data_IF_753947425259
#
_entry.id   IF_753947425259
#
_cell.length_a   1.000
_cell.length_b   1.000
_cell.length_c   1.000
_cell.angle_alpha   90.00
_cell.angle_beta   90.00
_cell.angle_gamma   90.00
#
_symmetry.space_group_name_H-M   'P 1'
#
loop_
_entity.id
_entity.type
_entity.pdbx_description
1 polymer ?
#
# COMPACT_ATOMS: atom_id res chain seq x y z
N UNK A 1 20.32 -51.89 -37.68
CA UNK A 1 21.01 -52.03 -38.79
C UNK A 1 21.75 -50.79 -38.81
N UNK A 2 23.07 -50.66 -37.84
CA UNK A 2 24.08 -49.26 -38.37
C UNK A 2 23.41 -47.69 -38.35
N UNK A 3 24.20 -46.63 -37.95
CA UNK A 3 25.47 -46.06 -37.54
C UNK A 3 25.11 -44.79 -37.03
N UNK A 4 26.13 -45.03 -36.01
CA UNK A 4 26.33 -43.82 -35.11
C UNK A 4 26.90 -42.51 -36.22
N UNK A 5 26.41 -41.41 -34.93
CA UNK A 5 27.86 -40.19 -34.67
C UNK A 5 27.86 -38.76 -35.76
N UNK A 6 28.17 -37.99 -34.94
CA UNK A 6 28.83 -36.75 -35.19
C UNK A 6 28.78 -35.64 -33.63
N UNK A 7 29.89 -35.43 -33.27
CA UNK A 7 29.96 -34.86 -32.48
C UNK A 7 30.64 -33.23 -32.42
N UNK A 8 29.80 -32.18 -32.38
CA UNK A 8 31.42 -31.05 -32.93
C UNK A 8 31.60 -30.17 -31.34
N UNK A 9 32.58 -29.95 -30.84
CA UNK A 9 33.06 -29.02 -29.91
C UNK A 9 34.39 -28.33 -30.48
N UNK A 10 34.31 -27.06 -30.48
CA UNK A 10 35.59 -25.96 -30.73
C UNK A 10 35.43 -24.85 -29.86
N UNK A 11 36.61 -24.05 -29.66
CA UNK A 11 36.84 -24.22 -28.79
C UNK A 11 37.15 -22.94 -28.10
N UNK A 12 37.65 -23.06 -26.48
CA UNK A 12 38.37 -21.68 -25.56
C UNK A 12 39.28 -20.90 -26.06
N UNK A 13 39.03 -19.50 -26.23
CA UNK A 13 40.30 -18.58 -25.74
C UNK A 13 40.43 -17.80 -24.54
N UNK A 14 41.15 -18.06 -24.08
CA UNK A 14 41.44 -17.50 -22.42
C UNK A 14 42.18 -16.13 -22.89
N UNK A 15 41.91 -15.05 -22.34
CA UNK A 15 43.04 -13.77 -22.65
C UNK A 15 43.23 -13.14 -20.70
N UNK A 16 43.71 -13.58 -20.28
CA UNK A 16 45.05 -12.98 -18.70
C UNK A 16 45.02 -11.79 -19.04
N UNK A 17 44.20 -10.69 -18.37
CA UNK A 17 45.78 -9.38 -18.22
C UNK A 17 45.62 -9.36 -16.57
N UNK A 18 46.39 -9.33 -15.74
CA UNK A 18 47.22 -8.72 -14.81
C UNK A 18 47.54 -7.45 -14.97
N UNK A 19 47.70 -6.39 -13.71
CA UNK A 19 47.50 -6.53 -12.39
C UNK A 19 47.51 -5.12 -11.94
N UNK A 20 46.77 -4.46 -11.33
CA UNK A 20 47.99 -4.26 -9.81
C UNK A 20 47.15 -3.79 -8.39
N UNK A 21 47.75 -4.31 -7.45
CA UNK A 21 47.55 -3.86 -6.06
C UNK A 21 46.60 -2.47 -5.70
N UNK A 22 46.49 -1.91 -4.45
CA UNK A 22 46.22 -2.57 -3.04
C UNK A 22 45.78 -1.54 -2.18
N UNK A 23 44.95 -2.27 -1.35
CA UNK A 23 44.84 -1.16 0.05
C UNK A 23 43.95 -2.40 0.95
N UNK A 24 44.10 -3.05 1.72
CA UNK A 24 43.52 -3.40 3.35
C UNK A 24 43.24 -2.56 4.16
N UNK A 25 41.73 -2.33 4.35
CA UNK A 25 41.61 -2.16 5.63
C UNK A 25 40.04 -2.43 6.15
N UNK A 26 39.89 -2.84 7.58
CA UNK A 26 39.38 -3.99 7.90
C UNK A 26 37.85 -4.03 7.98
N UNK A 27 36.77 -5.00 8.20
CA UNK A 27 35.44 -4.75 8.55
C UNK A 27 35.16 -4.55 10.26
N UNK A 28 34.35 -3.70 10.08
CA UNK A 28 33.85 -3.11 11.33
C UNK A 28 31.81 -3.29 11.07
N UNK A 29 31.71 -4.30 12.16
CA UNK A 29 30.09 -4.69 12.24
C UNK A 29 29.85 -3.29 12.71
N UNK A 30 28.49 -2.69 12.51
CA UNK A 30 27.56 -2.09 13.27
C UNK A 30 26.26 -2.23 12.53
N UNK A 31 25.26 -2.69 13.21
CA UNK A 31 23.78 -2.38 12.93
C UNK A 31 23.55 -0.82 12.41
N UNK A 32 22.85 -0.85 11.60
CA UNK A 32 21.65 0.18 11.49
C UNK A 32 20.64 0.38 11.85
N UNK A 33 20.19 1.78 12.08
CA UNK A 33 18.97 1.17 13.09
C UNK A 33 17.69 2.01 11.73
N UNK A 34 16.48 1.48 11.90
CA UNK A 34 15.21 1.47 11.45
C UNK A 34 15.03 2.77 10.77
N UNK A 35 14.33 3.01 9.66
CA UNK A 35 14.46 4.58 9.21
C UNK A 35 13.47 5.43 9.74
N UNK A 36 13.80 6.08 10.96
CA UNK A 36 12.39 7.18 11.53
C UNK A 36 12.31 8.50 9.96
N UNK A 37 10.94 8.07 9.28
CA UNK A 37 11.06 9.13 8.71
C UNK A 37 10.67 10.32 9.49
N UNK A 38 10.82 11.45 10.02
CA UNK A 38 10.73 12.59 10.12
C UNK A 38 10.43 13.73 9.27
N UNK A 39 9.59 14.03 8.94
CA UNK A 39 8.16 15.04 8.69
C UNK A 39 8.90 16.26 8.87
N UNK A 40 9.12 17.31 8.72
CA UNK A 40 9.66 18.36 9.41
C UNK A 40 8.19 19.27 9.81
N UNK A 41 8.09 19.37 10.85
CA UNK A 41 7.02 20.40 11.37
C UNK A 41 7.61 21.81 11.31
N UNK A 42 6.75 22.42 10.02
CA UNK A 42 7.01 23.58 10.00
C UNK A 42 6.29 24.32 10.86
N UNK A 43 6.54 25.26 12.04
CA UNK A 43 5.84 26.19 13.06
C UNK A 43 5.74 27.38 11.73
N UNK A 44 4.85 27.51 11.49
CA UNK A 44 4.63 29.24 11.38
C UNK A 44 3.07 29.63 11.96
N UNK A 45 3.55 30.13 12.90
CA UNK A 45 2.49 31.41 12.96
C UNK A 45 1.81 32.03 12.68
N UNK A 46 0.78 32.47 12.11
CA UNK A 46 -0.13 33.39 11.36
C UNK A 46 -1.39 32.80 12.05
N UNK A 47 -2.57 33.82 12.40
CA UNK A 47 -4.32 33.53 12.77
C UNK A 47 -4.59 33.60 11.71
N UNK A 48 -6.53 32.85 12.04
CA UNK A 48 -7.08 33.91 11.60
C UNK A 48 -8.04 32.86 10.19
N UNK A 49 -8.38 31.79 10.88
CA UNK A 49 -9.61 31.61 10.21
C UNK A 49 -10.22 29.76 11.34
N UNK A 50 -10.05 30.00 12.52
CA UNK A 50 -11.03 28.60 13.34
C UNK A 50 -12.16 28.73 12.80
N UNK A 51 -11.98 27.82 11.46
CA UNK A 51 -13.54 27.12 11.21
C UNK A 51 -13.33 26.08 12.20
N UNK A 52 -14.10 25.96 13.14
CA UNK A 52 -14.07 24.65 13.57
C UNK A 52 -13.75 23.71 12.75
N UNK A 53 -12.81 22.80 13.15
CA UNK A 53 -12.49 21.54 11.69
C UNK A 53 -13.33 20.53 12.19
N UNK A 54 -14.29 20.65 11.60
CA UNK A 54 -15.91 19.53 11.33
C UNK A 54 -14.93 18.38 11.38
N UNK A 55 -14.82 17.48 12.71
CA UNK A 55 -14.39 16.05 13.12
C UNK A 55 -14.76 15.48 11.53
N UNK A 56 -14.82 14.76 10.72
CA UNK A 56 -14.65 14.25 9.66
C UNK A 56 -15.12 12.42 10.46
N UNK A 57 -16.60 12.25 10.62
CA UNK A 57 -16.40 10.60 10.93
C UNK A 57 -16.11 9.77 9.27
N UNK A 58 -15.65 8.62 9.43
CA UNK A 58 -14.86 7.90 8.38
C UNK A 58 -16.09 7.14 8.21
N UNK A 59 -16.60 6.92 7.16
CA UNK A 59 -17.56 5.94 6.84
C UNK A 59 -17.48 5.31 5.58
N UNK A 60 -17.59 3.82 5.06
CA UNK A 60 -17.47 3.66 3.60
C UNK A 60 -18.75 3.66 3.11
N UNK A 61 -18.30 4.13 2.00
CA UNK A 61 -19.54 4.82 0.68
C UNK A 61 -19.81 3.00 -0.59
N UNK A 62 -21.09 3.40 -0.90
CA UNK A 62 -21.26 2.81 -1.68
C UNK A 62 -20.69 3.44 -3.38
N UNK A 63 -20.54 2.29 -3.95
CA UNK A 63 -19.91 3.21 -5.71
C UNK A 63 -18.60 3.55 -5.86
N UNK A 64 -17.85 2.42 -4.63
CA UNK A 64 -16.16 3.40 -4.86
C UNK A 64 -15.60 2.28 -5.17
N UNK A 65 -15.13 1.66 -4.52
CA UNK A 65 -14.36 0.15 -4.61
C UNK A 65 -13.10 0.95 -4.84
N UNK A 66 -12.28 1.49 -4.72
CA UNK A 66 -11.03 2.26 -4.78
C UNK A 66 -9.79 1.24 -3.61
N UNK A 67 -10.19 1.18 -2.58
CA UNK A 67 -9.61 -0.04 -1.90
C UNK A 67 -9.19 -1.53 -2.77
N UNK A 68 -10.10 -1.19 -3.75
CA UNK A 68 -10.06 -3.03 -4.36
C UNK A 68 -8.77 -2.76 -5.07
N UNK A 69 -8.19 -2.10 -5.62
CA UNK A 69 -6.93 -1.96 -6.47
C UNK A 69 -6.13 -2.19 -5.28
N UNK A 70 -5.49 -3.63 -5.32
CA UNK A 70 -4.29 -4.14 -4.35
C UNK A 70 -3.34 -3.98 -4.87
N UNK A 71 -2.91 -4.52 -6.27
CA UNK A 71 -1.51 -4.07 -7.34
C UNK A 71 -1.62 -2.64 -7.43
N UNK A 72 -1.04 -1.62 -6.62
CA UNK A 72 -0.64 -0.43 -6.77
C UNK A 72 0.86 -0.22 -6.81
N UNK A 73 1.42 1.13 -7.53
CA UNK A 73 2.66 0.98 -8.09
C UNK A 73 3.57 1.27 -6.95
N UNK A 74 4.59 1.87 -7.25
CA UNK A 74 5.61 2.39 -6.42
C UNK A 74 5.24 3.02 -5.27
N UNK A 75 4.61 3.94 -5.75
CA UNK A 75 3.78 5.11 -4.74
C UNK A 75 3.08 4.42 -3.26
N UNK A 76 2.99 3.04 -3.39
CA UNK A 76 2.36 2.08 -1.73
C UNK A 76 3.17 1.32 -0.94
N UNK A 77 2.64 1.58 0.14
CA UNK A 77 3.62 0.15 0.91
C UNK A 77 2.94 -1.27 0.68
N UNK A 78 3.95 -1.90 0.11
CA UNK A 78 3.88 -3.80 -0.16
C UNK A 78 3.44 -4.48 0.59
N UNK A 79 2.57 -5.49 0.68
CA UNK A 79 1.96 -6.33 1.47
C UNK A 79 2.62 -6.55 3.08
N UNK A 80 4.33 -7.09 2.12
CA UNK A 80 5.62 -7.39 3.35
C UNK A 80 5.78 -6.07 3.95
N UNK A 81 5.34 -4.72 3.80
CA UNK A 81 6.03 -4.13 4.61
C UNK A 81 4.67 -3.54 5.71
N UNK A 82 3.60 -4.32 5.32
CA UNK A 82 1.88 -3.89 5.67
C UNK A 82 1.71 -4.70 7.12
N UNK A 83 2.11 -6.57 6.48
CA UNK A 83 2.11 -7.83 7.51
C UNK A 83 2.97 -7.88 7.87
N UNK A 84 2.59 -8.50 9.69
CA UNK A 84 4.31 -9.09 10.23
C UNK A 84 3.64 -10.64 9.84
N UNK A 85 2.69 -11.08 9.72
CA UNK A 85 2.35 -12.55 9.19
C UNK A 85 2.36 -12.46 7.95
N UNK A 86 2.96 -13.60 7.66
CA UNK A 86 3.53 -14.11 6.01
C UNK A 86 2.29 -14.90 5.59
N UNK A 87 1.93 -15.63 6.26
CA UNK A 87 -0.11 -16.12 5.77
C UNK A 87 -1.34 -15.62 5.18
N UNK A 88 -0.80 -13.61 5.82
CA UNK A 88 -2.01 -12.37 5.27
C UNK A 88 -0.88 -11.99 4.15
N UNK A 89 0.23 -11.85 3.75
CA UNK A 89 0.91 -11.53 2.50
C UNK A 89 0.66 -12.47 1.55
N UNK A 90 0.48 -13.53 1.89
CA UNK A 90 0.03 -14.85 0.79
C UNK A 90 -1.02 -14.60 0.23
N UNK A 91 -2.23 -14.73 1.53
CA UNK A 91 -3.52 -14.62 1.46
C UNK A 91 -3.75 -12.61 0.72
N UNK A 92 -3.10 -11.55 1.28
CA UNK A 92 -3.42 -10.66 0.04
C UNK A 92 -2.92 -10.52 -1.06
N UNK A 93 -2.16 -11.21 -1.44
CA UNK A 93 -1.16 -11.78 -2.95
C UNK A 93 -2.00 -12.62 -3.70
N UNK A 94 -2.43 -13.29 -3.12
CA UNK A 94 -3.86 -14.18 -3.71
C UNK A 94 -4.91 -14.07 -4.49
N UNK A 95 -5.16 -12.76 -3.96
CA UNK A 95 -6.56 -11.93 -4.11
C UNK A 95 -6.31 -11.09 -5.17
N UNK A 96 -4.69 -10.76 -5.59
CA UNK A 96 -4.53 -9.98 -6.85
C UNK A 96 -4.80 -10.47 -8.04
N UNK A 97 -5.82 -10.23 -8.93
CA UNK A 97 -6.19 -10.56 -10.01
C UNK A 97 -4.57 -9.70 -11.29
N UNK A 98 -5.15 -10.15 -12.53
CA UNK A 98 -3.99 -9.76 -13.28
C UNK A 98 -4.05 -8.49 -14.13
N UNK A 99 -5.40 -7.77 -13.73
CA UNK A 99 -5.73 -6.24 -13.90
C UNK A 99 -5.37 -5.51 -12.41
N UNK A 100 -4.78 -6.25 -11.84
CA UNK A 100 -3.96 -5.39 -10.29
C UNK A 100 -5.33 -5.13 -9.47
N UNK A 101 -6.01 -5.69 -9.78
CA UNK A 101 -7.89 -5.55 -8.74
C UNK A 101 -7.82 -6.81 -8.09
N UNK A 102 -8.79 -6.68 -6.93
CA UNK A 102 -9.02 -7.51 -6.41
C UNK A 102 -10.15 -8.86 -7.18
N UNK A 103 -9.76 -9.84 -7.03
CA UNK A 103 -10.74 -10.74 -7.96
C UNK A 103 -11.90 -11.08 -6.90
N UNK A 104 -12.09 -10.69 -6.57
CA UNK A 104 -13.55 -10.49 -6.07
C UNK A 104 -14.41 -9.16 -5.62
N UNK A 105 -13.75 -8.60 -6.60
CA UNK A 105 -14.32 -6.90 -6.72
C UNK A 105 -14.89 -7.26 -8.20
N UNK A 106 -16.35 -6.79 -8.09
CA UNK A 106 -17.13 -6.64 -8.90
C UNK A 106 -17.26 -5.21 -9.70
N UNK A 107 -16.70 -5.68 -10.89
CA UNK A 107 -16.23 -4.14 -11.54
C UNK A 107 -17.50 -3.40 -11.82
N UNK A 108 -18.51 -3.94 -12.37
CA UNK A 108 -20.06 -3.96 -12.70
C UNK A 108 -20.60 -3.05 -11.81
N UNK A 109 -20.77 -3.50 -10.68
CA UNK A 109 -21.90 -3.35 -9.70
C UNK A 109 -21.31 -2.68 -8.62
N UNK A 110 -19.75 -2.40 -9.00
CA UNK A 110 -18.54 -2.05 -7.62
C UNK A 110 -19.43 -2.37 -6.16
N UNK A 111 -18.92 -3.57 -5.85
CA UNK A 111 -19.20 -4.35 -4.70
C UNK A 111 -17.96 -5.56 -4.20
N UNK A 112 -18.13 -6.08 -3.68
CA UNK A 112 -17.29 -6.97 -2.98
C UNK A 112 -18.21 -8.50 -3.41
N UNK A 113 -17.71 -8.97 -3.97
CA UNK A 113 -18.54 -10.92 -3.89
C UNK A 113 -18.42 -11.41 -2.04
N UNK A 114 -17.38 -11.44 -1.43
CA UNK A 114 -17.29 -11.66 -0.33
C UNK A 114 -17.50 -10.53 0.93
N UNK A 115 -18.49 -9.68 0.90
CA UNK A 115 -18.06 -8.53 1.68
C UNK A 115 -18.41 -8.69 2.82
N UNK A 116 -19.71 -9.40 3.68
CA UNK A 116 -19.59 -10.29 4.47
C UNK A 116 -18.22 -11.19 5.25
N UNK A 117 -17.43 -12.22 4.73
CA UNK A 117 -16.15 -12.94 4.64
C UNK A 117 -15.09 -12.12 4.52
N UNK A 118 -14.92 -10.82 4.40
CA UNK A 118 -13.84 -9.97 3.74
C UNK A 118 -12.77 -10.27 5.52
N UNK A 119 -11.08 -10.66 4.54
CA UNK A 119 -10.10 -10.55 5.78
C UNK A 119 -9.83 -9.01 6.54
N UNK A 120 -9.42 -9.22 7.30
CA UNK A 120 -9.69 -8.16 8.57
C UNK A 120 -8.72 -6.76 8.03
N UNK A 121 -7.70 -7.15 6.90
CA UNK A 121 -6.68 -6.24 6.53
C UNK A 121 -7.90 -5.41 5.14
N UNK A 122 -8.85 -5.67 4.88
CA UNK A 122 -10.17 -5.44 4.14
C UNK A 122 -10.76 -4.34 4.95
N UNK A 123 -10.97 -4.23 6.56
CA UNK A 123 -12.00 -3.96 6.78
C UNK A 123 -11.31 -2.55 7.38
N UNK A 124 -12.05 -1.22 7.30
CA UNK A 124 -11.57 -0.14 7.79
C UNK A 124 -12.04 -0.10 8.97
N UNK A 125 -11.49 -0.26 10.66
CA UNK A 125 -11.90 -0.21 11.40
C UNK A 125 -10.73 0.24 12.19
N UNK A 126 -11.58 1.00 13.75
CA UNK A 126 -10.19 0.98 14.72
C UNK A 126 -9.47 0.09 15.12
N UNK A 127 -9.67 -1.00 15.34
CA UNK A 127 -9.11 -2.37 15.69
C UNK A 127 -8.41 -3.07 14.82
N UNK A 128 -8.31 -2.90 13.49
CA UNK A 128 -7.35 -2.98 12.36
C UNK A 128 -6.76 -2.13 12.51
N UNK A 129 -6.89 -0.93 12.26
CA UNK A 129 -5.94 0.25 12.04
C UNK A 129 -4.87 0.36 13.20
N UNK A 130 -5.02 0.04 14.48
CA UNK A 130 -4.30 -0.15 15.70
C UNK A 130 -3.47 -1.36 15.23
N UNK A 131 -3.86 -2.63 15.39
CA UNK A 131 -2.71 -3.79 14.44
C UNK A 131 -1.96 -3.40 13.50
N UNK A 132 -2.41 -2.95 12.27
CA UNK A 132 -1.92 -2.74 11.04
C UNK A 132 -0.84 -1.44 11.03
N UNK A 133 -0.94 -0.80 11.77
CA UNK A 133 -0.26 0.62 11.50
C UNK A 133 -0.02 1.40 13.07
N UNK A 134 -0.51 0.86 14.16
CA UNK A 134 -0.30 1.76 15.42
C UNK A 134 -1.21 2.58 16.15
N UNK A 135 -2.14 3.34 14.51
CA UNK A 135 -2.96 4.48 15.06
C UNK A 135 -3.87 4.17 15.85
N UNK A 136 -4.09 5.13 16.88
CA UNK A 136 -4.52 5.15 18.54
C UNK A 136 -6.03 5.39 17.38
N UNK A 137 -7.34 4.67 18.30
CA UNK A 137 -8.99 4.78 17.72
C UNK A 137 -9.14 6.46 17.96
N UNK A 138 -8.82 7.41 18.61
CA UNK A 138 -8.70 9.01 18.61
C UNK A 138 -8.46 9.35 17.72
N UNK A 139 -7.85 8.70 16.33
CA UNK A 139 -6.64 9.62 15.27
C UNK A 139 -7.63 8.77 14.36
N UNK A 140 -8.30 7.78 14.78
CA UNK A 140 -8.98 6.60 13.11
C UNK A 140 -9.45 7.60 12.13
N UNK A 141 -10.36 8.30 12.83
CA UNK A 141 -11.07 8.78 11.74
C UNK A 141 -10.55 9.67 10.61
N UNK A 142 -9.58 10.45 11.00
CA UNK A 142 -8.88 11.59 10.43
C UNK A 142 -7.97 10.29 9.53
N UNK A 143 -6.79 9.42 9.83
CA UNK A 143 -6.54 8.80 8.98
C UNK A 143 -6.83 7.92 8.42
N UNK A 144 -7.97 7.33 8.53
CA UNK A 144 -8.60 6.68 7.44
C UNK A 144 -9.93 7.70 6.56
N UNK A 145 -10.07 8.64 7.12
CA UNK A 145 -10.32 9.30 5.95
C UNK A 145 -9.09 10.31 5.36
N UNK A 146 -8.40 10.44 5.59
CA UNK A 146 -6.99 11.08 4.39
C UNK A 146 -6.37 9.88 3.35
N UNK A 147 -6.69 8.44 4.23
CA UNK A 147 -6.11 7.21 3.38
C UNK A 147 -6.86 7.07 2.00
N UNK A 148 -8.51 6.74 2.58
CA UNK A 148 -9.18 6.98 1.25
C UNK A 148 -9.59 7.92 0.49
N UNK A 149 -9.60 9.39 0.86
CA UNK A 149 -9.40 10.50 0.04
C UNK A 149 -8.33 10.14 -0.90
N UNK A 150 -6.72 9.90 -0.28
CA UNK A 150 -5.13 9.78 -1.44
C UNK A 150 -5.73 8.32 -2.24
N UNK A 151 -6.39 7.53 -1.65
CA UNK A 151 -6.53 6.14 -2.78
C UNK A 151 -7.83 6.32 -3.96
N UNK A 152 -8.92 6.92 -3.25
CA UNK A 152 -10.02 7.67 -4.20
C UNK A 152 -9.27 8.36 -5.20
N UNK A 153 -8.25 9.34 -5.13
CA UNK A 153 -7.61 10.09 -5.57
C UNK A 153 -6.72 9.38 -6.62
N UNK A 154 -5.76 8.46 -6.59
CA UNK A 154 -4.81 7.51 -6.94
C UNK A 154 -5.70 7.03 -8.31
N UNK A 155 -7.05 6.41 -8.03
CA UNK A 155 -7.28 5.40 -8.56
C UNK A 155 -8.71 5.86 -9.78
N UNK A 156 -9.39 6.91 -9.02
CA UNK A 156 -10.05 7.64 -9.81
C UNK A 156 -9.87 8.81 -10.23
N UNK A 157 -8.81 9.42 -9.81
CA UNK A 157 -8.31 11.32 -10.05
C UNK A 157 -9.20 12.29 -9.05
N UNK A 158 -8.66 13.50 -9.04
CA UNK A 158 -9.11 14.49 -8.06
C UNK A 158 -10.24 15.06 -8.47
N UNK A 159 -10.92 14.54 -9.39
CA UNK A 159 -12.42 15.71 -9.73
C UNK A 159 -13.44 14.59 -10.50
N UNK A 160 -13.22 12.95 -9.42
CA UNK A 160 -14.00 11.99 -9.34
C UNK A 160 -15.71 12.03 -8.81
N UNK A 161 -16.18 11.11 -9.35
CA UNK A 161 -17.62 11.34 -8.85
C UNK A 161 -17.26 10.40 -6.99
N UNK A 162 -16.88 9.34 -7.15
CA UNK A 162 -15.84 9.20 -5.90
C UNK A 162 -15.56 10.00 -4.94
N UNK A 163 -15.18 10.52 -5.52
CA UNK A 163 -14.18 11.67 -4.22
C UNK A 163 -15.17 12.32 -3.88
N UNK A 164 -16.19 12.95 -4.91
CA UNK A 164 -17.02 13.81 -4.41
C UNK A 164 -18.45 13.65 -3.10
N UNK A 165 -18.64 12.09 -3.99
CA UNK A 165 -19.60 11.43 -3.05
C UNK A 165 -18.76 11.08 -1.36
N UNK A 166 -17.39 10.68 -1.42
CA UNK A 166 -17.24 10.09 0.22
C UNK A 166 -17.13 11.13 0.70
N UNK A 167 -16.18 12.39 -0.03
CA UNK A 167 -16.10 13.82 0.71
C UNK A 167 -17.70 14.19 1.62
N UNK A 168 -18.88 14.47 0.84
CA UNK A 168 -20.16 14.40 1.12
C UNK A 168 -20.64 13.52 2.35
N UNK A 169 -20.20 12.37 2.30
CA UNK A 169 -20.50 11.44 3.02
C UNK A 169 -20.19 11.65 4.75
N UNK A 170 -18.61 11.75 4.50
CA UNK A 170 -17.56 12.24 5.36
C UNK A 170 -18.01 13.08 6.35
N UNK A 171 -18.40 14.26 5.90
CA UNK A 171 -19.07 15.55 6.43
C UNK A 171 -20.50 15.72 6.34
N UNK A 172 -21.14 14.63 6.41
CA UNK A 172 -22.45 14.30 6.51
C UNK A 172 -22.48 13.44 7.42
N UNK A 173 -22.08 14.01 8.68
CA UNK A 173 -23.13 13.38 10.03
C UNK A 173 -23.75 14.30 11.44
N UNK A 174 -24.88 13.85 11.27
CA UNK A 174 -25.82 14.76 12.42
C UNK A 174 -25.20 13.66 13.96
N UNK A 175 -25.22 15.05 14.65
CA UNK A 175 -25.32 14.83 16.04
C UNK A 175 -26.03 12.89 16.51
N UNK A 176 -25.59 12.63 17.39
CA UNK A 176 -26.03 11.53 17.59
C UNK A 176 -27.74 11.57 18.21
N UNK A 177 -28.74 10.55 18.06
CA UNK A 177 -29.81 10.21 18.84
C UNK A 177 -29.63 9.22 19.93
#
# INVERSE_FOLDING_TARGET
MFLSLALSTAPMSTTIVSATRRSEVPQSKTKKPKPENMRPTTTSTSGFSSRTAKELTWKCVEDCGACCKLAKDFAFVTPDEIFEDPDDVELYRSMIGDDGWCINYNKATRKCSIYADRPYFCRVEPEVFQTLYGIEEKKFNKEACGCCIDTIKTIYGPDSKELDNFNRAIRSTPSST
#
